data_IF_230861353004
#
_entry.id   IF_230861353004
#
_cell.length_a   1.000
_cell.length_b   1.000
_cell.length_c   1.000
_cell.angle_alpha   90.00
_cell.angle_beta   90.00
_cell.angle_gamma   90.00
#
_symmetry.space_group_name_H-M   'P 1'
#
loop_
_entity.id
_entity.type
_entity.pdbx_description
1 polymer ?
#
# COMPACT_ATOMS: atom_id res chain seq x y z
N UNK A 1 -7.39 -0.38 10.33
CA UNK A 1 -6.44 -0.51 8.29
C UNK A 1 -6.45 0.47 8.01
N UNK A 2 -7.14 1.79 7.93
CA UNK A 2 -6.68 3.04 7.14
C UNK A 2 -5.80 3.68 7.89
N UNK A 3 -5.69 3.82 9.16
CA UNK A 3 -4.30 4.55 9.63
C UNK A 3 -2.94 3.74 9.34
N UNK A 4 -3.00 2.27 9.59
CA UNK A 4 -1.87 1.34 9.22
C UNK A 4 -1.64 1.67 8.03
N UNK A 5 -2.54 1.35 6.85
CA UNK A 5 -2.22 1.50 5.47
C UNK A 5 -1.68 3.07 5.29
N UNK A 6 -2.36 4.48 5.86
CA UNK A 6 -1.72 5.51 5.51
C UNK A 6 -0.38 5.63 6.04
N UNK A 7 0.08 5.16 7.14
CA UNK A 7 0.97 5.06 7.88
C UNK A 7 2.17 4.30 7.15
N UNK A 8 1.82 2.91 6.42
CA UNK A 8 3.00 2.77 5.37
C UNK A 8 3.10 2.94 4.27
N UNK A 9 2.07 3.73 3.67
CA UNK A 9 2.16 4.45 2.35
C UNK A 9 2.67 5.58 2.48
N UNK A 10 3.13 6.44 3.59
CA UNK A 10 3.36 8.00 3.44
C UNK A 10 5.09 7.18 3.82
N UNK A 11 5.81 5.94 4.63
CA UNK A 11 6.93 5.58 4.87
C UNK A 11 6.78 5.26 3.12
N UNK A 12 6.45 4.18 2.16
CA UNK A 12 6.77 3.80 1.11
C UNK A 12 6.67 5.12 0.12
N UNK A 13 6.15 6.47 0.70
CA UNK A 13 6.49 7.22 -0.57
C UNK A 13 7.19 8.52 -0.50
N UNK A 14 7.87 8.93 0.64
CA UNK A 14 8.46 9.77 1.60
C UNK A 14 9.91 9.47 0.79
N UNK A 15 10.51 8.16 0.08
CA UNK A 15 12.06 8.56 -0.79
C UNK A 15 11.19 8.46 -2.02
N UNK A 16 10.55 8.15 -2.90
CA UNK A 16 9.83 8.62 -4.03
C UNK A 16 9.86 10.27 -4.42
N UNK A 17 9.00 10.50 -3.33
CA UNK A 17 8.88 11.92 -3.64
C UNK A 17 10.27 12.37 -3.48
N UNK A 18 11.09 12.49 -2.44
CA UNK A 18 12.80 12.65 -2.35
C UNK A 18 13.63 12.95 -3.31
N UNK A 19 13.55 11.31 -4.12
CA UNK A 19 14.37 10.74 -5.48
C UNK A 19 14.10 11.83 -6.45
N UNK A 20 12.82 12.07 -6.57
CA UNK A 20 11.81 12.93 -7.91
C UNK A 20 12.06 14.13 -7.97
N UNK A 21 11.88 14.87 -6.25
CA UNK A 21 12.68 16.13 -6.30
C UNK A 21 13.99 16.83 -6.35
N UNK A 22 15.11 15.79 -6.07
CA UNK A 22 16.26 15.31 -6.30
C UNK A 22 16.80 15.61 -8.22
N UNK A 23 15.91 14.61 -8.63
CA UNK A 23 15.74 14.43 -10.05
C UNK A 23 15.48 15.84 -10.70
N UNK A 24 14.42 16.48 -10.25
CA UNK A 24 13.57 17.80 -11.04
C UNK A 24 14.74 18.81 -11.04
N UNK A 25 14.91 18.95 -9.43
CA UNK A 25 15.78 19.99 -8.92
C UNK A 25 17.30 20.06 -9.29
N UNK A 26 18.18 18.54 -10.23
CA UNK A 26 19.14 18.55 -10.17
C UNK A 26 19.49 19.37 -11.14
N UNK A 27 20.83 20.16 -11.00
CA UNK A 27 21.45 21.13 -11.61
C UNK A 27 22.37 20.18 -13.33
N UNK A 28 22.43 20.61 -14.27
CA UNK A 28 22.78 19.99 -15.59
C UNK A 28 24.05 19.69 -15.70
N UNK A 29 25.35 19.34 -14.41
CA UNK A 29 26.23 20.14 -14.78
C UNK A 29 26.87 18.86 -15.22
N UNK A 30 28.22 18.24 -15.91
CA UNK A 30 28.88 17.33 -15.94
C UNK A 30 28.45 16.17 -14.96
N UNK A 31 28.04 15.31 -15.10
CA UNK A 31 27.41 13.93 -13.95
C UNK A 31 28.96 12.94 -14.71
N UNK A 32 28.67 12.30 -13.94
CA UNK A 32 29.42 11.14 -14.26
C UNK A 32 28.58 10.29 -14.29
N UNK A 33 29.09 9.44 -15.21
CA UNK A 33 28.40 8.04 -15.63
C UNK A 33 27.65 7.05 -14.70
N UNK A 34 28.65 7.13 -14.08
CA UNK A 34 28.44 6.07 -12.80
C UNK A 34 27.08 6.67 -11.76
N UNK A 35 27.43 8.32 -11.82
CA UNK A 35 26.29 8.35 -10.89
C UNK A 35 24.46 8.20 -11.08
N UNK A 36 24.92 8.58 -12.51
CA UNK A 36 23.42 8.69 -13.55
C UNK A 36 22.68 6.68 -13.32
N UNK A 37 24.21 6.03 -13.13
CA UNK A 37 23.61 4.41 -12.97
C UNK A 37 22.98 3.93 -11.62
N UNK A 38 23.81 4.77 -11.45
CA UNK A 38 23.42 4.70 -9.34
C UNK A 38 21.85 5.11 -9.17
N UNK A 39 21.24 6.63 -9.57
CA UNK A 39 19.95 7.29 -9.65
C UNK A 39 19.34 6.28 -10.61
N UNK A 40 19.53 5.79 -11.87
CA UNK A 40 18.72 5.16 -12.29
C UNK A 40 18.49 3.62 -11.58
N UNK A 41 19.22 3.17 -10.84
CA UNK A 41 19.17 1.38 -10.11
C UNK A 41 18.18 1.90 -8.94
N UNK A 42 18.27 2.97 -7.83
CA UNK A 42 17.37 3.45 -7.15
C UNK A 42 16.27 3.79 -7.07
N UNK A 43 16.53 4.72 -8.60
CA UNK A 43 14.99 4.85 -9.08
C UNK A 43 13.75 3.35 -9.55
N UNK A 44 14.38 2.32 -10.08
CA UNK A 44 13.99 0.86 -10.32
C UNK A 44 13.64 0.53 -9.33
N UNK A 45 14.42 -0.15 -7.96
CA UNK A 45 13.71 -0.11 -6.32
C UNK A 45 12.75 0.77 -5.80
N UNK A 46 13.01 2.31 -6.15
CA UNK A 46 11.48 2.77 -5.62
C UNK A 46 10.50 2.61 -6.27
N UNK A 47 10.22 2.29 -7.63
CA UNK A 47 8.99 1.70 -8.76
C UNK A 47 8.48 0.83 -8.53
N UNK A 48 9.32 -0.28 -7.85
CA UNK A 48 9.51 -1.63 -7.65
C UNK A 48 8.32 -1.73 -6.18
N UNK A 49 9.01 -0.50 -5.46
CA UNK A 49 8.37 -0.86 -3.99
C UNK A 49 7.12 0.06 -4.29
N UNK A 50 6.66 0.77 -5.12
CA UNK A 50 5.51 1.57 -5.34
C UNK A 50 4.73 0.47 -5.75
N UNK A 51 5.10 -0.46 -6.46
CA UNK A 51 4.24 -1.22 -7.18
C UNK A 51 3.54 -2.43 -6.00
N UNK A 52 4.24 -3.02 -5.23
CA UNK A 52 4.21 -3.27 -3.77
C UNK A 52 3.12 -2.99 -3.03
N UNK A 53 3.10 -1.18 -2.53
CA UNK A 53 2.94 -0.88 -2.18
C UNK A 53 1.26 -0.66 -2.68
N UNK A 54 1.15 -0.47 -3.70
CA UNK A 54 -0.17 -0.47 -4.34
C UNK A 54 -0.98 -1.72 -4.07
N UNK A 55 -0.33 -2.90 -4.29
CA UNK A 55 -1.18 -4.51 -4.30
C UNK A 55 -1.10 -4.49 -2.14
N UNK A 56 -0.48 -3.48 -1.73
CA UNK A 56 -0.85 -3.84 0.09
C UNK A 56 -1.90 -3.51 1.08
N UNK A 57 -2.69 -2.53 -0.23
CA UNK A 57 -3.94 -2.62 0.77
C UNK A 57 -5.04 -3.97 0.46
N UNK A 58 -4.61 -4.57 -0.64
CA UNK A 58 -5.63 -5.88 -1.19
C UNK A 58 -4.85 -6.75 0.10
N UNK A 59 -3.35 -7.00 0.39
CA UNK A 59 -3.11 -7.81 0.98
C UNK A 59 -3.56 -7.44 3.06
N UNK A 60 -3.86 -6.55 3.44
CA UNK A 60 -4.14 -5.34 4.31
C UNK A 60 -5.26 -6.17 4.53
N UNK A 61 -6.28 -5.73 3.10
CA UNK A 61 -7.64 -5.95 3.81
C UNK A 61 -8.34 -7.61 3.59
N UNK A 62 -7.35 -8.60 3.39
CA UNK A 62 -7.22 -9.46 3.24
C UNK A 62 -7.10 -10.89 4.33
N UNK A 63 -5.51 -10.16 5.22
CA UNK A 63 -5.00 -10.51 6.19
C UNK A 63 -6.08 -10.35 7.50
N UNK A 64 -6.10 -8.71 7.47
CA UNK A 64 -7.16 -8.26 8.93
C UNK A 64 -8.69 -8.41 8.23
N UNK A 65 -8.97 -8.28 7.28
CA UNK A 65 -10.63 -8.23 7.00
C UNK A 65 -10.80 -9.93 7.03
N UNK A 66 -10.26 -10.73 7.09
CA UNK A 66 -10.40 -12.23 7.22
C UNK A 66 -11.05 -12.27 8.92
N UNK A 67 -10.64 -11.78 9.58
CA UNK A 67 -10.93 -11.31 11.31
C UNK A 67 -12.98 -11.04 11.46
N UNK A 68 -12.55 -9.39 10.20
CA UNK A 68 -13.67 -8.64 10.61
C UNK A 68 -14.90 -9.14 9.85
N UNK A 69 -14.25 -9.57 8.45
CA UNK A 69 -15.41 -10.24 7.60
C UNK A 69 -15.59 -12.07 8.44
N UNK A 70 -15.19 -12.57 9.03
CA UNK A 70 -15.68 -13.76 9.41
C UNK A 70 -16.65 -13.61 11.10
N UNK A 71 -15.97 -12.17 11.55
CA UNK A 71 -16.97 -11.90 12.65
C UNK A 71 -18.21 -11.63 11.73
N UNK A 72 -18.47 -10.11 10.89
CA UNK A 72 -19.49 -9.81 10.16
C UNK A 72 -20.33 -10.59 9.35
N UNK A 73 -19.82 -12.06 9.15
CA UNK A 73 -20.49 -13.38 8.15
C UNK A 73 -20.81 -14.04 9.33
N UNK A 74 -20.76 -14.44 10.28
CA UNK A 74 -21.54 -15.00 11.85
C UNK A 74 -22.79 -14.31 11.71
N UNK A 75 -22.44 -12.78 12.20
CA UNK A 75 -23.55 -12.26 12.86
C UNK A 75 -24.71 -12.15 11.97
N UNK A 76 -24.12 -11.56 11.00
CA UNK A 76 -25.16 -12.09 9.31
C UNK A 76 -25.75 -13.31 9.53
N UNK A 77 -25.13 -14.20 9.57
CA UNK A 77 -25.80 -15.66 9.31
C UNK A 77 -26.64 -15.90 10.85
N UNK A 78 -26.32 -15.45 12.15
CA UNK A 78 -26.83 -15.68 12.76
C UNK A 78 -28.19 -14.47 12.82
N UNK A 79 -28.24 -13.19 12.51
CA UNK A 79 -29.48 -12.51 11.93
C UNK A 79 -30.44 -13.20 11.24
N UNK A 80 -30.10 -14.20 10.12
CA UNK A 80 -30.83 -14.31 8.88
C UNK A 80 -31.17 -15.49 9.96
N UNK A 81 -30.78 -16.46 10.32
CA UNK A 81 -31.27 -17.50 10.91
C UNK A 81 -32.49 -17.05 12.29
N UNK A 82 -31.79 -16.18 12.71
CA UNK A 82 -33.41 -15.90 13.97
C UNK A 82 -34.68 -14.76 13.38
N UNK A 83 -34.15 -14.33 11.85
CA UNK A 83 -35.56 -13.94 11.40
C UNK A 83 -35.85 -14.87 10.43
N UNK A 84 -35.33 -16.28 10.36
CA UNK A 84 -36.44 -17.43 9.61
C UNK A 84 -36.88 -18.06 10.50
N UNK A 85 -36.57 -17.42 12.36
CA UNK A 85 -36.93 -18.64 13.26
C UNK A 85 -38.37 -18.21 13.32
N UNK A 86 -37.98 -16.46 13.39
CA UNK A 86 -39.36 -15.29 14.13
C UNK A 86 -40.66 -15.70 12.76
N UNK A 87 -40.28 -15.41 11.42
CA UNK A 87 -41.81 -15.83 10.13
C UNK A 87 -42.09 -17.40 10.33
N UNK A 88 -41.97 -17.71 11.37
CA UNK A 88 -43.08 -19.34 11.36
C UNK A 88 -43.91 -19.64 12.69
#
# INVERSE_FOLDING_TARGET
MLLVQAFLLTIFCIPQAIQKFYITFRPFNTISKTEDAIVLFLYNIEVLLAFIASGMPFYLYTLTGGTVFRKASRDLMRKMHRSMKCSS
#
